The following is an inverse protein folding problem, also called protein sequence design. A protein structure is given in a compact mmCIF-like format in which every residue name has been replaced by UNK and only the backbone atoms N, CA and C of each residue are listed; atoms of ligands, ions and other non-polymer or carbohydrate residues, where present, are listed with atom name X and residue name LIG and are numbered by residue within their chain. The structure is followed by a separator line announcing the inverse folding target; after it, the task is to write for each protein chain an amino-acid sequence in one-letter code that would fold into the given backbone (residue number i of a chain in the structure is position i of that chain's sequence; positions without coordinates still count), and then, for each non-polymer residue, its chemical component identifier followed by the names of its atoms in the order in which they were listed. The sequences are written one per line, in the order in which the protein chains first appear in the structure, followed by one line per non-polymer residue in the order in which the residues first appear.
data_IF_578784390884
#
_entry.id   IF_578784390884
#
_cell.length_a   1.000
_cell.length_b   1.000
_cell.length_c   1.000
_cell.angle_alpha   90.00
_cell.angle_beta   90.00
_cell.angle_gamma   90.00
#
_symmetry.space_group_name_H-M   'P 1'
#
loop_
_entity.id
_entity.type
_entity.pdbx_description
1 polymer ?
#
# COMPACT_ATOMS: atom_id res chain seq x y z
N UNK A 1 -26.31 8.21 -53.60
CA UNK A 1 -25.31 7.64 -53.51
C UNK A 1 -23.98 7.87 -52.36
N UNK A 2 -23.72 6.89 -52.15
CA UNK A 2 -22.88 6.97 -51.38
C UNK A 2 -21.26 6.38 -51.96
N UNK A 3 -20.37 7.83 -51.99
CA UNK A 3 -19.10 7.81 -52.39
C UNK A 3 -18.38 6.62 -51.51
N UNK A 4 -18.13 5.61 -52.49
CA UNK A 4 -17.14 4.63 -51.93
C UNK A 4 -15.45 5.13 -52.01
N UNK A 5 -14.94 5.26 -50.52
CA UNK A 5 -14.18 5.74 -49.76
C UNK A 5 -12.62 4.95 -50.67
N UNK A 6 -11.82 4.91 -51.82
CA UNK A 6 -10.73 4.11 -52.05
C UNK A 6 -9.68 4.74 -51.52
N UNK A 7 -9.36 4.12 -50.25
CA UNK A 7 -8.17 4.72 -49.74
C UNK A 7 -7.17 3.41 -51.19
N UNK A 8 -6.32 4.84 -51.04
CA UNK A 8 -5.14 4.62 -52.30
C UNK A 8 -3.97 3.26 -51.16
N UNK A 9 -3.55 2.06 -51.57
CA UNK A 9 -2.14 1.07 -51.14
C UNK A 9 -2.00 2.13 -49.92
N UNK A 10 -0.91 3.71 -50.12
CA UNK A 10 -0.55 4.54 -49.26
C UNK A 10 -1.25 4.98 -48.11
N UNK A 11 -2.49 5.62 -48.69
CA UNK A 11 -3.21 6.10 -47.34
C UNK A 11 -4.08 4.78 -46.73
N UNK A 12 -3.82 3.43 -46.82
CA UNK A 12 -4.43 2.41 -46.20
C UNK A 12 -3.16 1.56 -45.47
N UNK A 13 -1.86 2.02 -45.55
CA UNK A 13 -0.64 1.93 -44.56
C UNK A 13 -0.87 3.19 -43.75
N UNK A 14 -0.71 4.00 -43.96
CA UNK A 14 -0.61 5.03 -42.86
C UNK A 14 -1.72 5.02 -42.00
N UNK A 15 -3.35 4.35 -42.61
CA UNK A 15 -4.33 4.77 -42.09
C UNK A 15 -4.47 3.21 -40.61
N UNK A 16 -3.32 1.79 -41.46
CA UNK A 16 -3.20 1.20 -40.14
C UNK A 16 -1.71 1.55 -39.28
N UNK A 17 -0.64 2.19 -39.84
CA UNK A 17 -0.15 2.59 -38.79
C UNK A 17 -0.85 3.05 -37.80
N UNK A 18 -1.21 4.42 -38.10
CA UNK A 18 -1.91 5.27 -36.86
C UNK A 18 -2.99 4.40 -35.74
N UNK A 19 -3.92 3.52 -36.50
CA UNK A 19 -4.35 2.85 -35.77
C UNK A 19 -3.68 1.77 -34.65
N UNK A 20 -2.39 1.38 -35.35
CA UNK A 20 -1.27 0.28 -34.41
C UNK A 20 -1.19 1.37 -33.52
N UNK A 21 -0.40 2.39 -33.67
CA UNK A 21 0.28 3.29 -32.63
C UNK A 21 -1.18 3.95 -31.56
N UNK A 22 -2.26 3.65 -31.94
CA UNK A 22 -3.78 4.31 -30.64
C UNK A 22 -3.52 2.65 -30.20
N UNK A 23 -3.63 1.83 -30.49
CA UNK A 23 -3.47 0.55 -29.87
C UNK A 23 -2.83 0.41 -28.80
N UNK A 24 -1.62 0.34 -29.14
CA UNK A 24 -0.25 0.68 -28.60
C UNK A 24 -0.31 1.84 -27.24
N UNK A 25 -0.86 2.80 -27.43
CA UNK A 25 -0.96 3.78 -26.33
C UNK A 25 -1.96 3.43 -25.44
N UNK A 26 -2.89 3.04 -26.15
CA UNK A 26 -4.46 2.71 -25.15
C UNK A 26 -3.99 1.37 -24.31
N UNK A 27 -2.73 0.41 -24.88
CA UNK A 27 -2.60 -0.70 -23.97
C UNK A 27 -1.68 0.06 -22.59
N UNK A 28 -1.15 0.72 -23.07
CA UNK A 28 -0.02 1.18 -22.10
C UNK A 28 -0.49 2.41 -21.11
N UNK A 29 -1.77 2.81 -21.98
CA UNK A 29 -2.53 3.67 -20.94
C UNK A 29 -3.25 2.90 -19.89
N UNK A 30 -3.83 2.03 -19.92
CA UNK A 30 -4.45 0.69 -19.39
C UNK A 30 -3.26 0.10 -18.22
N UNK A 31 -2.52 -0.08 -18.74
CA UNK A 31 -1.19 -0.77 -17.88
C UNK A 31 -0.65 0.11 -16.67
N UNK A 32 -0.76 1.50 -16.78
CA UNK A 32 -0.47 2.72 -15.94
C UNK A 32 -2.11 2.51 -15.62
N UNK A 33 -2.86 2.85 -15.35
CA UNK A 33 -4.23 2.83 -14.40
C UNK A 33 -4.15 1.45 -13.53
N UNK A 34 -3.57 0.73 -13.84
CA UNK A 34 -3.81 -0.88 -12.98
C UNK A 34 -2.65 -0.78 -12.01
N UNK A 35 -1.18 0.06 -12.24
CA UNK A 35 -0.22 0.45 -11.80
C UNK A 35 -0.36 1.86 -10.12
N UNK A 36 -1.38 2.79 -11.10
CA UNK A 36 -1.32 3.90 -10.56
C UNK A 36 -2.34 3.14 -8.90
N UNK A 37 -3.76 2.53 -9.48
CA UNK A 37 -3.97 1.49 -8.45
C UNK A 37 -3.78 1.32 -7.24
N UNK A 38 -2.92 -0.01 -8.08
CA UNK A 38 -2.09 -0.38 -6.73
C UNK A 38 -0.69 0.49 -5.82
N UNK A 39 -0.38 1.18 -7.17
CA UNK A 39 0.26 2.28 -6.38
C UNK A 39 -0.33 3.38 -5.23
N UNK A 40 -1.18 4.09 -5.29
CA UNK A 40 -2.26 4.61 -4.35
C UNK A 40 -2.32 4.38 -3.07
N UNK A 41 -2.93 2.56 -3.70
CA UNK A 41 -3.18 1.84 -2.30
C UNK A 41 -1.95 1.82 -0.99
N UNK A 42 -0.98 1.02 -2.03
CA UNK A 42 0.50 0.84 -1.06
C UNK A 42 0.74 2.55 -0.85
N UNK A 43 0.59 2.95 -0.84
CA UNK A 43 0.85 4.50 -0.17
C UNK A 43 -0.21 5.11 1.03
N UNK A 44 -1.23 4.36 0.67
CA UNK A 44 -2.48 4.93 1.68
C UNK A 44 -1.87 3.68 2.94
N UNK A 45 -1.31 2.45 2.61
CA UNK A 45 -0.96 1.49 3.75
C UNK A 45 0.19 1.89 4.50
N UNK A 46 0.95 2.47 3.47
CA UNK A 46 2.40 3.01 4.39
C UNK A 46 1.89 4.00 5.55
N UNK A 47 1.29 4.99 4.88
CA UNK A 47 0.77 6.26 5.64
C UNK A 47 -0.19 5.56 7.02
N UNK A 48 -0.90 4.70 7.01
CA UNK A 48 -1.54 4.35 8.12
C UNK A 48 -1.11 3.63 8.96
N UNK A 49 0.26 2.89 8.25
CA UNK A 49 0.96 2.00 8.62
C UNK A 49 1.73 2.72 10.19
N UNK A 50 2.10 4.04 9.66
CA UNK A 50 3.07 4.67 10.20
C UNK A 50 2.22 5.82 11.66
N UNK A 51 0.87 6.64 10.81
CA UNK A 51 0.35 6.60 12.22
C UNK A 51 -0.08 5.55 13.09
N UNK A 52 -0.19 4.46 12.56
CA UNK A 52 -0.75 3.17 13.43
C UNK A 52 0.46 2.61 15.06
N UNK A 53 1.63 2.67 14.19
CA UNK A 53 2.95 2.65 14.74
C UNK A 53 3.31 3.93 15.45
N UNK A 54 2.75 5.55 15.02
CA UNK A 54 2.86 6.54 15.98
C UNK A 54 2.03 6.25 17.44
N UNK A 55 0.58 6.14 17.12
CA UNK A 55 -0.57 5.47 18.26
C UNK A 55 0.11 3.99 18.92
N UNK A 56 0.53 3.45 18.60
CA UNK A 56 1.31 2.48 19.33
C UNK A 56 2.37 3.06 20.11
N UNK A 57 3.42 3.75 19.38
CA UNK A 57 4.40 3.98 20.27
C UNK A 57 3.84 4.99 21.59
N UNK A 58 3.03 5.77 21.32
CA UNK A 58 2.44 6.80 22.51
C UNK A 58 1.57 5.71 23.00
N UNK A 59 1.07 5.12 23.08
CA UNK A 59 0.57 4.19 24.42
C UNK A 59 1.62 3.24 24.72
N UNK A 60 2.54 2.65 24.41
CA UNK A 60 3.79 2.34 25.00
C UNK A 60 4.33 3.04 25.56
N UNK A 61 4.84 4.22 25.29
CA UNK A 61 5.73 5.58 26.32
C UNK A 61 4.03 5.91 27.59
N UNK A 62 2.95 5.90 27.33
CA UNK A 62 2.24 6.14 28.55
C UNK A 62 2.41 5.29 29.42
N UNK A 63 2.15 3.92 29.15
CA UNK A 63 2.08 2.76 29.58
C UNK A 63 3.10 2.43 30.52
N UNK A 64 4.12 3.08 30.19
CA UNK A 64 5.47 2.37 30.46
C UNK A 64 6.70 3.74 31.17
N UNK A 65 5.62 4.73 31.72
CA UNK A 65 6.36 6.41 31.81
C UNK A 65 7.36 6.25 32.95
N UNK A 66 6.41 5.71 34.13
CA UNK A 66 7.54 5.73 35.06
C UNK A 66 8.80 4.50 35.04
N UNK A 67 9.10 3.80 34.18
CA UNK A 67 9.60 2.53 33.76
C UNK A 67 11.16 3.67 32.85
N UNK A 68 10.31 4.21 32.26
CA UNK A 68 11.10 4.54 31.33
C UNK A 68 12.23 5.67 31.69
N UNK A 69 10.97 6.57 32.81
CA UNK A 69 11.99 8.03 33.22
C UNK A 69 12.66 7.38 34.64
N UNK A 70 12.99 6.26 34.85
CA UNK A 70 13.84 5.22 35.84
C UNK A 70 14.53 4.75 35.69
N UNK A 71 14.66 4.29 34.22
CA UNK A 71 15.37 3.03 33.41
C UNK A 71 16.23 3.34 32.49
N UNK A 72 15.82 4.53 31.99
CA UNK A 72 16.12 4.89 30.51
C UNK A 72 16.34 4.30 29.43
N UNK A 73 15.88 3.20 29.31
CA UNK A 73 15.17 1.81 28.65
C UNK A 73 13.07 1.64 28.34
N UNK A 74 12.89 0.91 27.47
CA UNK A 74 11.98 0.48 27.59
C UNK A 74 12.05 -0.85 28.20
N UNK A 75 11.21 -1.61 28.30
CA UNK A 75 10.61 -2.98 29.15
C UNK A 75 10.99 -3.76 27.77
N UNK A 76 11.32 -4.96 28.42
CA UNK A 76 11.64 -6.12 26.98
C UNK A 76 9.98 -6.75 26.86
N UNK A 77 8.92 -6.59 27.19
CA UNK A 77 7.75 -7.63 27.52
C UNK A 77 6.51 -6.99 26.53
N UNK A 78 6.56 -5.85 26.04
CA UNK A 78 5.40 -5.62 25.12
C UNK A 78 4.74 -5.50 24.06
N UNK A 79 6.48 -6.35 23.05
CA UNK A 79 5.93 -6.84 21.59
C UNK A 79 4.47 -7.66 21.93
N UNK A 80 3.88 -7.76 20.64
CA UNK A 80 2.44 -8.41 20.40
C UNK A 80 1.93 -8.36 21.31
N UNK A 81 1.97 -7.66 22.43
CA UNK A 81 0.62 -7.17 23.16
C UNK A 81 -0.68 -7.16 22.50
N UNK A 82 -1.70 -7.81 22.95
CA UNK A 82 -3.24 -7.46 21.98
C UNK A 82 -4.03 -6.62 22.25
N UNK A 83 -3.29 -5.64 23.27
CA UNK A 83 -4.33 -4.15 23.61
C UNK A 83 -3.28 -3.38 22.78
N UNK A 84 -1.87 -3.39 22.15
CA UNK A 84 -1.76 -2.93 21.18
C UNK A 84 -2.09 -2.49 19.73
N UNK A 85 -1.94 -4.12 19.41
CA UNK A 85 -2.58 -4.99 18.20
C UNK A 85 -3.51 -4.22 17.93
N UNK A 86 -4.96 -4.03 18.69
CA UNK A 86 -6.16 -3.52 18.73
C UNK A 86 -6.02 -1.94 18.78
N UNK A 87 -5.53 -1.81 19.08
CA UNK A 87 -4.97 0.00 18.92
C UNK A 87 -4.46 0.36 17.35
N UNK A 88 -3.60 -0.48 16.92
CA UNK A 88 -2.91 -0.20 15.48
C UNK A 88 -4.50 -0.62 14.40
N UNK A 89 -4.91 -1.68 14.62
CA UNK A 89 -6.24 -2.16 14.35
C UNK A 89 -7.10 -1.05 14.09
N UNK A 90 -7.26 -0.39 15.18
CA UNK A 90 -8.15 0.78 15.06
C UNK A 90 -7.98 1.91 14.29
N UNK A 91 -6.97 2.19 13.94
CA UNK A 91 -6.56 3.31 13.25
C UNK A 91 -6.24 2.77 11.98
N UNK A 92 -6.38 1.56 11.60
CA UNK A 92 -6.68 0.64 10.36
C UNK A 92 -8.02 1.15 9.82
N UNK A 93 -8.78 0.53 10.15
CA UNK A 93 -10.22 0.75 10.65
C UNK A 93 -10.40 2.23 10.66
N UNK A 94 -10.21 2.78 11.10
CA UNK A 94 -10.59 4.25 10.62
C UNK A 94 -10.25 5.34 9.53
N UNK A 95 -9.48 4.47 8.43
CA UNK A 95 -8.89 4.64 7.16
C UNK A 95 -9.43 3.77 6.25
N UNK A 96 -10.48 2.80 7.00
CA UNK A 96 -11.52 1.92 5.87
C UNK A 96 -11.00 0.89 5.31
N UNK A 97 -9.56 0.62 5.99
CA UNK A 97 -8.95 -0.79 5.96
C UNK A 97 -8.79 -1.88 6.93
N UNK A 98 -9.41 -3.14 6.44
CA UNK A 98 -9.79 -4.11 7.70
C UNK A 98 -9.41 -5.19 6.96
N UNK A 99 -8.78 -5.97 8.12
CA UNK A 99 -8.25 -7.55 7.95
C UNK A 99 -6.92 -7.30 7.58
N UNK A 100 -6.41 -6.61 8.12
CA UNK A 100 -4.57 -6.06 8.20
C UNK A 100 -3.89 -6.56 9.60
N UNK A 101 -3.32 -8.12 9.20
CA UNK A 101 -2.41 -8.91 10.06
C UNK A 101 -1.17 -7.82 10.12
N UNK A 102 -0.85 -7.76 12.06
CA UNK A 102 -0.47 -6.86 12.42
C UNK A 102 0.72 -7.35 13.47
N UNK A 103 2.03 -7.40 13.37
CA UNK A 103 3.02 -7.71 14.22
C UNK A 103 3.69 -6.86 15.03
N UNK A 104 3.82 -6.20 15.72
CA UNK A 104 4.54 -5.30 16.58
C UNK A 104 5.82 -6.04 17.34
N UNK A 105 7.09 -5.30 17.01
CA UNK A 105 8.18 -5.52 17.16
C UNK A 105 8.96 -4.38 18.15
N UNK A 106 9.56 -4.89 19.06
CA UNK A 106 10.64 -3.78 19.46
C UNK A 106 11.69 -3.44 18.82
N UNK A 107 12.41 -2.44 18.70
CA UNK A 107 13.52 -2.42 17.67
C UNK A 107 14.34 -1.20 18.57
N UNK A 108 15.37 -1.40 19.68
CA UNK A 108 16.00 -0.42 20.51
C UNK A 108 14.60 0.56 21.18
N UNK A 109 14.79 1.51 20.90
CA UNK A 109 13.68 2.63 21.20
C UNK A 109 12.62 3.35 20.95
N UNK A 110 12.14 2.21 19.52
CA UNK A 110 11.50 2.63 18.65
C UNK A 110 10.37 0.99 18.86
N UNK A 111 9.14 1.34 18.30
CA UNK A 111 8.00 0.84 17.54
C UNK A 111 7.92 -0.05 16.33
N UNK A 112 8.21 -1.12 15.74
CA UNK A 112 8.11 -1.55 14.26
C UNK A 112 6.88 -2.06 13.88
N UNK A 113 6.05 -1.90 13.07
CA UNK A 113 4.95 -2.62 13.23
C UNK A 113 5.08 -3.28 11.78
N UNK A 114 5.24 -4.28 11.69
CA UNK A 114 5.32 -5.55 10.39
C UNK A 114 3.78 -5.79 9.91
N UNK A 115 3.36 -5.18 9.17
CA UNK A 115 1.53 -5.36 8.57
C UNK A 115 1.73 -6.05 6.62
N UNK A 116 0.68 -7.26 7.12
CA UNK A 116 0.45 -8.32 5.70
C UNK A 116 -0.83 -7.93 5.56
N UNK A 117 -1.43 -7.58 4.26
CA UNK A 117 -2.67 -7.45 3.78
C UNK A 117 -2.86 -7.40 1.96
N UNK A 118 -3.54 -8.55 2.33
CA UNK A 118 -4.30 -8.86 0.82
C UNK A 118 -5.27 -8.31 0.03
N UNK A 119 -5.05 -7.35 -1.20
CA UNK A 119 -6.13 -6.27 -1.80
C UNK A 119 -6.79 -6.78 -2.77
N UNK A 120 -7.49 -7.18 -3.05
CA UNK A 120 -8.48 -7.19 -4.26
C UNK A 120 -8.77 -6.39 -5.14
N UNK A 121 -8.68 -6.58 -5.83
CA UNK A 121 -8.56 -5.10 -7.10
C UNK A 121 -9.12 -5.80 -8.71
N UNK A 122 -9.46 -5.09 -9.60
CA UNK A 122 -9.69 -5.66 -11.16
C UNK A 122 -8.86 -5.04 -11.65
N UNK A 123 -8.20 -6.07 -11.95
CA UNK A 123 -6.55 -5.99 -13.62
C UNK A 123 -7.57 -5.98 -14.92
N UNK A 124 -6.96 -5.01 -15.86
CA UNK A 124 -7.60 -5.04 -17.41
C UNK A 124 -6.76 -5.47 -18.02
N UNK A 125 -6.93 -6.72 -18.32
CA UNK A 125 -5.58 -7.41 -19.01
C UNK A 125 -6.06 -7.61 -20.72
N UNK A 126 -5.08 -7.69 -21.59
CA UNK A 126 -5.62 -8.01 -23.31
C UNK A 126 -5.39 -9.49 -23.17
N UNK A 127 -6.59 -9.79 -23.77
CA UNK A 127 -6.62 -11.65 -24.52
C UNK A 127 -6.97 -11.70 -25.59
N UNK A 128 -6.68 -12.76 -26.01
CA UNK A 128 -6.87 -13.11 -27.57
C UNK A 128 -8.42 -12.33 -27.88
N UNK A 129 -9.20 -12.96 -26.98
CA UNK A 129 -10.32 -12.05 -27.70
C UNK A 129 -10.46 -10.45 -26.96
N UNK A 130 -9.73 -9.94 -26.63
CA UNK A 130 -9.79 -8.55 -26.38
C UNK A 130 -9.65 -8.04 -24.99
N UNK A 131 -10.10 -7.05 -24.80
CA UNK A 131 -9.83 -6.65 -23.45
C UNK A 131 -10.88 -7.15 -22.31
N UNK A 132 -10.36 -7.82 -21.06
CA UNK A 132 -11.21 -8.52 -20.14
C UNK A 132 -10.99 -7.47 -18.92
N UNK A 133 -11.82 -7.68 -17.81
CA UNK A 133 -12.16 -7.03 -16.35
C UNK A 133 -11.66 -8.65 -15.87
N UNK A 134 -10.70 -8.67 -14.80
CA UNK A 134 -10.51 -10.05 -14.23
C UNK A 134 -10.21 -9.45 -12.83
N UNK A 135 -11.03 -10.24 -11.95
CA UNK A 135 -10.60 -9.86 -10.50
C UNK A 135 -9.68 -10.89 -9.94
N UNK A 136 -8.26 -10.12 -9.24
CA UNK A 136 -7.39 -10.58 -9.07
C UNK A 136 -7.44 -9.89 -7.60
N UNK A 137 -5.85 -10.86 -6.96
CA UNK A 137 -5.33 -9.96 -5.69
C UNK A 137 -4.01 -9.63 -5.50
N UNK A 138 -3.54 -8.59 -4.64
CA UNK A 138 -2.14 -8.10 -4.56
C UNK A 138 -2.06 -8.17 -3.17
N UNK A 139 -1.07 -9.01 -2.56
CA UNK A 139 -0.62 -9.18 -1.10
C UNK A 139 0.40 -8.22 -0.63
N UNK A 140 -0.13 -7.19 -0.32
CA UNK A 140 1.22 -6.11 0.06
C UNK A 140 1.83 -6.58 1.53
N UNK A 141 3.03 -6.72 1.63
CA UNK A 141 4.18 -6.79 3.32
C UNK A 141 4.29 -4.83 3.11
N UNK A 142 4.22 -4.37 4.14
CA UNK A 142 4.47 -2.76 4.59
C UNK A 142 5.15 -2.80 5.36
N UNK A 143 5.50 -2.03 6.61
CA UNK A 143 5.76 -1.47 7.79
C UNK A 143 5.69 -0.50 7.95
N UNK A 144 4.87 0.14 9.44
CA UNK A 144 5.06 1.47 9.80
C UNK A 144 6.02 1.63 11.08
N UNK A 145 6.84 2.71 10.98
CA UNK A 145 7.77 3.16 12.34
C UNK A 145 7.51 4.30 12.76
N UNK A 146 7.97 4.05 14.34
CA UNK A 146 8.10 5.24 14.93
C UNK A 146 9.16 5.39 16.33
N UNK A 147 9.60 6.23 16.95
CA UNK A 147 10.72 6.11 17.62
C UNK A 147 9.52 7.03 18.83
N UNK A 148 9.90 6.31 20.15
CA UNK A 148 9.25 6.49 21.39
C UNK A 148 10.48 7.86 21.57
N UNK A 149 10.11 9.10 21.75
CA UNK A 149 10.64 10.34 22.56
C UNK A 149 10.76 10.18 24.00
N UNK A 150 11.99 10.98 24.14
CA UNK A 150 12.55 10.83 25.52
C UNK A 150 13.74 9.29 26.23
N UNK A 151 13.91 8.70 25.31
CA UNK A 151 15.20 7.63 25.63
C UNK A 151 16.05 7.77 25.24
N UNK A 152 16.94 8.82 26.00
CA UNK A 152 17.98 8.90 25.47
C UNK A 152 19.06 7.71 25.33
N UNK A 153 19.88 7.43 24.05
CA UNK A 153 20.81 6.81 24.31
C UNK A 153 21.46 7.44 25.96
N UNK A 154 22.37 6.77 26.24
CA UNK A 154 23.51 6.71 26.97
C UNK A 154 24.21 6.36 26.05
N UNK A 155 25.42 7.80 25.08
CA UNK A 155 26.42 7.03 24.86
C UNK A 155 27.39 6.48 25.60
#
# INVERSE_FOLDING_TARGET
MIKKFKLNKKGSSLLFAYISLLIIAFIMAMFQYNALILFNYRNKLYQTADMAARTVAWEVYTTNKQYIISHGSLPNNWSNNTHLINKANKVFSSQGIGGVNITIRQNGNSVKLECRKTFPYTDIKLTPSGFKKVKTTQTFDFFGYSRIKNISRKS
#
